data_IF_413105399277
#
_entry.id   IF_413105399277
#
_cell.length_a   1.000
_cell.length_b   1.000
_cell.length_c   1.000
_cell.angle_alpha   90.00
_cell.angle_beta   90.00
_cell.angle_gamma   90.00
#
_symmetry.space_group_name_H-M   'P 1'
#
loop_
_entity.id
_entity.type
_entity.pdbx_description
1 polymer ?
#
# COMPACT_ATOMS: atom_id res chain seq x y z
N UNK A 1 1.10 -20.01 19.82
CA UNK A 1 2.13 -19.13 19.30
C UNK A 1 1.51 -17.95 18.48
N UNK A 2 2.25 -16.76 18.99
CA UNK A 2 1.84 -15.67 18.20
C UNK A 2 2.67 -15.02 16.86
N UNK A 3 2.60 -14.79 15.66
CA UNK A 3 3.26 -13.80 14.83
C UNK A 3 3.04 -12.67 14.59
N UNK A 4 3.86 -12.07 14.35
CA UNK A 4 4.26 -10.87 13.87
C UNK A 4 4.25 -10.41 12.48
N UNK A 5 3.16 -9.43 12.07
CA UNK A 5 3.16 -8.77 10.73
C UNK A 5 3.14 -7.45 10.67
N UNK A 6 4.16 -6.50 10.35
CA UNK A 6 4.48 -5.12 10.37
C UNK A 6 3.38 -4.47 8.97
N UNK A 7 2.92 -4.19 8.80
CA UNK A 7 2.67 -3.06 7.59
C UNK A 7 2.49 -1.82 7.55
N UNK A 8 3.40 -1.20 6.65
CA UNK A 8 4.23 -0.17 6.47
C UNK A 8 3.51 0.35 4.91
N UNK A 9 2.48 1.34 5.15
CA UNK A 9 2.07 2.31 4.29
C UNK A 9 3.32 3.14 3.92
N UNK A 10 4.08 3.19 2.11
CA UNK A 10 5.07 4.50 1.96
C UNK A 10 4.45 5.75 2.45
N UNK A 11 5.89 6.60 2.75
CA UNK A 11 5.42 7.94 3.13
C UNK A 11 5.10 8.79 1.50
N UNK A 12 5.13 10.09 2.15
CA UNK A 12 4.40 11.23 1.20
C UNK A 12 5.35 10.93 -0.22
N UNK A 13 4.36 10.75 -1.50
CA UNK A 13 5.05 10.56 -2.55
C UNK A 13 4.88 12.11 -3.26
N UNK A 14 5.90 12.75 -4.23
CA UNK A 14 6.13 14.22 -4.88
C UNK A 14 4.65 13.74 -5.55
N UNK A 15 3.57 13.03 -5.62
CA UNK A 15 2.85 13.37 -6.57
C UNK A 15 1.15 13.44 -5.47
N UNK A 16 1.63 12.86 -4.57
CA UNK A 16 0.63 12.96 -3.24
C UNK A 16 0.56 14.34 -3.07
N UNK A 17 1.76 14.66 -2.80
CA UNK A 17 2.17 16.39 -2.66
C UNK A 17 1.16 17.38 -3.62
N UNK A 18 1.49 16.68 -4.38
CA UNK A 18 0.58 17.79 -5.63
C UNK A 18 -1.04 17.19 -5.93
N UNK A 19 -1.64 16.38 -5.10
CA UNK A 19 -3.25 15.86 -5.01
C UNK A 19 -2.89 15.11 -6.61
N UNK A 20 -2.24 14.29 -7.30
CA UNK A 20 -2.15 13.70 -8.46
C UNK A 20 -2.83 12.24 -7.79
N UNK A 21 -3.55 11.52 -9.17
CA UNK A 21 -3.97 10.12 -8.82
C UNK A 21 -2.50 9.62 -9.67
N UNK A 22 -1.88 8.46 -8.67
CA UNK A 22 -0.50 7.99 -9.07
C UNK A 22 -0.48 6.72 -10.33
N UNK A 23 -1.19 5.80 -9.24
CA UNK A 23 -0.98 4.30 -9.49
C UNK A 23 0.13 3.60 -9.27
N UNK A 24 0.32 3.35 -10.76
CA UNK A 24 1.31 2.30 -10.99
C UNK A 24 2.69 3.04 -11.59
N UNK A 25 2.40 4.58 -11.87
CA UNK A 25 3.22 5.52 -12.39
C UNK A 25 4.20 5.50 -11.23
N UNK A 26 5.86 5.45 -11.57
CA UNK A 26 7.08 5.35 -10.74
C UNK A 26 7.58 5.96 -10.11
N UNK A 27 6.77 7.48 -9.01
CA UNK A 27 7.39 8.58 -8.86
C UNK A 27 8.12 8.56 -7.62
N UNK A 28 8.84 9.29 -7.09
CA UNK A 28 9.65 9.11 -5.61
C UNK A 28 9.16 9.52 -4.42
N UNK A 29 9.42 9.40 -3.68
CA UNK A 29 9.29 9.84 -1.99
C UNK A 29 9.22 11.40 -2.03
N UNK A 30 8.60 12.75 -1.25
CA UNK A 30 9.06 13.82 -1.19
C UNK A 30 10.25 13.93 0.32
N UNK A 31 11.13 14.80 0.25
CA UNK A 31 11.66 14.81 1.52
C UNK A 31 10.85 14.65 2.62
N UNK A 32 9.15 14.78 3.21
CA UNK A 32 8.86 14.63 3.85
C UNK A 32 8.27 13.33 3.68
N UNK A 33 7.76 12.43 3.23
CA UNK A 33 7.95 11.13 2.70
C UNK A 33 9.25 10.64 3.62
N UNK A 34 10.47 10.51 3.11
CA UNK A 34 11.80 10.26 3.86
C UNK A 34 11.75 10.23 5.06
N UNK A 35 11.63 11.64 5.43
CA UNK A 35 10.90 11.77 6.93
C UNK A 35 10.72 11.02 7.80
N UNK A 36 9.32 11.03 6.94
CA UNK A 36 8.13 9.63 7.82
C UNK A 36 8.75 8.56 8.08
N UNK A 37 9.72 7.37 6.76
CA UNK A 37 9.99 6.67 6.46
C UNK A 37 11.43 6.47 7.72
N UNK A 38 12.03 7.41 7.99
CA UNK A 38 12.67 7.29 9.67
C UNK A 38 12.17 7.44 10.88
N UNK A 39 10.96 8.28 10.71
CA UNK A 39 9.91 8.06 11.65
C UNK A 39 9.36 6.51 12.23
N UNK A 40 9.09 5.58 10.97
CA UNK A 40 8.75 4.53 10.98
C UNK A 40 9.66 3.73 11.81
N UNK A 41 11.18 4.03 11.58
CA UNK A 41 11.92 3.37 12.01
C UNK A 41 12.39 3.52 13.65
N UNK A 42 12.36 5.05 14.07
CA UNK A 42 12.17 5.18 15.77
C UNK A 42 10.91 4.32 16.10
N UNK A 43 9.77 4.39 15.14
CA UNK A 43 8.77 3.61 15.76
C UNK A 43 8.76 1.69 16.35
N UNK A 44 9.60 1.67 14.98
CA UNK A 44 9.98 0.26 15.07
C UNK A 44 10.86 -0.41 16.09
N UNK A 45 11.89 0.24 16.45
CA UNK A 45 13.48 -0.08 17.58
C UNK A 45 12.45 0.32 19.02
N UNK A 46 11.34 1.24 19.13
CA UNK A 46 11.03 1.72 20.55
C UNK A 46 9.94 0.49 21.06
N UNK A 47 9.41 -0.24 19.94
CA UNK A 47 8.79 -1.25 20.39
C UNK A 47 9.27 -2.81 20.21
N UNK A 48 10.46 -2.97 19.62
CA UNK A 48 11.45 -3.58 19.83
C UNK A 48 11.14 -4.80 18.30
N UNK A 49 10.45 -4.10 17.55
CA UNK A 49 9.77 -4.44 16.63
C UNK A 49 11.24 -4.60 15.78
N UNK A 50 11.88 -6.11 15.75
CA UNK A 50 13.05 -6.04 14.48
C UNK A 50 12.59 -6.72 13.33
N UNK A 51 12.50 -6.47 11.94
CA UNK A 51 12.04 -7.08 10.75
C UNK A 51 13.21 -8.03 10.20
N UNK A 52 13.04 -9.55 10.44
CA UNK A 52 13.28 -10.60 9.90
C UNK A 52 13.81 -10.98 8.57
N UNK A 53 12.56 -10.16 7.55
CA UNK A 53 12.00 -10.00 6.53
C UNK A 53 11.27 -8.68 5.83
N UNK A 54 12.11 -8.95 4.73
CA UNK A 54 10.76 -7.72 4.14
C UNK A 54 10.39 -8.20 2.61
N UNK A 55 8.77 -7.96 2.72
CA UNK A 55 8.14 -8.12 1.23
C UNK A 55 7.90 -6.39 0.83
N UNK A 56 8.20 -6.11 -0.80
CA UNK A 56 7.77 -4.89 -1.34
C UNK A 56 7.27 -4.91 -2.57
N UNK A 57 6.79 -3.25 -3.34
CA UNK A 57 6.03 -3.63 -4.35
C UNK A 57 7.18 -3.02 -5.19
N UNK A 58 7.07 -3.36 -6.64
CA UNK A 58 7.94 -2.92 -7.46
C UNK A 58 8.38 -1.09 -7.94
N UNK A 59 7.61 -0.78 -7.11
CA UNK A 59 7.31 1.13 -6.79
C UNK A 59 8.53 1.83 -5.93
N UNK A 60 9.29 2.14 -6.65
CA UNK A 60 10.20 2.79 -6.07
C UNK A 60 9.89 3.51 -4.35
N UNK A 61 8.43 3.99 -4.45
CA UNK A 61 8.84 5.10 -3.23
C UNK A 61 8.54 3.71 -2.09
N UNK A 62 7.81 2.94 -2.26
CA UNK A 62 7.81 1.78 -1.09
C UNK A 62 9.43 0.97 -0.76
N UNK A 63 9.86 1.50 -1.90
CA UNK A 63 11.00 0.30 -1.93
C UNK A 63 11.98 1.42 -0.87
N UNK A 64 12.13 2.17 -1.74
CA UNK A 64 12.64 3.81 -0.80
C UNK A 64 11.89 3.65 0.67
N UNK A 65 10.72 3.91 1.07
CA UNK A 65 10.47 3.64 2.44
C UNK A 65 11.04 2.75 3.52
N UNK A 66 11.06 1.34 2.61
CA UNK A 66 11.68 -0.04 3.40
C UNK A 66 13.22 0.53 3.45
N UNK A 67 14.09 1.08 2.39
CA UNK A 67 15.24 1.20 2.65
C UNK A 67 15.88 2.14 3.51
N UNK A 68 15.35 3.09 3.73
CA UNK A 68 15.39 4.23 4.39
C UNK A 68 14.92 3.90 6.10
N UNK A 69 14.01 2.97 6.48
CA UNK A 69 13.48 2.05 7.23
C UNK A 69 14.63 1.30 7.90
N UNK A 70 15.09 0.23 7.61
CA UNK A 70 15.77 -0.70 7.49
C UNK A 70 17.49 -0.22 7.54
N UNK A 71 17.84 0.83 6.92
CA UNK A 71 19.17 1.42 7.41
C UNK A 71 19.01 2.13 8.41
N UNK A 72 18.25 2.73 8.58
CA UNK A 72 17.86 3.48 10.17
C UNK A 72 17.90 2.38 11.64
N UNK A 73 17.66 1.03 11.04
CA UNK A 73 17.21 0.05 12.20
C UNK A 73 18.74 -0.87 12.06
N UNK A 74 19.42 -0.56 11.30
CA UNK A 74 20.86 -1.67 11.15
C UNK A 74 20.09 -2.53 10.78
N UNK A 75 19.86 -3.12 10.02
CA UNK A 75 18.62 -3.97 9.25
C UNK A 75 18.67 -4.60 7.81
N UNK A 76 19.72 -3.40 7.07
CA UNK A 76 19.81 -3.53 5.30
C UNK A 76 19.94 -5.01 5.03
N UNK A 77 20.58 -5.82 5.39
CA UNK A 77 21.47 -7.03 5.08
C UNK A 77 19.64 -8.59 5.30
N UNK A 78 18.72 -8.02 5.83
CA UNK A 78 17.66 -9.01 5.54
C UNK A 78 17.39 -9.35 4.37
N UNK A 79 16.63 -10.82 4.26
CA UNK A 79 16.21 -10.71 2.99
C UNK A 79 15.04 -10.01 2.11
N UNK A 80 14.67 -9.82 1.24
CA UNK A 80 13.92 -8.46 0.43
C UNK A 80 13.19 -9.01 -0.56
N UNK A 81 11.85 -9.23 -0.69
CA UNK A 81 11.10 -9.93 -1.67
C UNK A 81 10.54 -8.77 -2.58
N UNK A 82 10.36 -8.83 -3.05
CA UNK A 82 9.77 -8.10 -4.43
C UNK A 82 8.75 -8.28 -5.14
N UNK A 83 7.42 -7.95 -5.28
CA UNK A 83 6.72 -8.31 -6.08
C UNK A 83 5.33 -7.01 -6.68
N UNK A 84 5.11 -7.14 -8.10
CA UNK A 84 3.80 -6.46 -8.41
C UNK A 84 2.75 -6.53 -8.09
N UNK A 85 2.47 -8.18 -7.17
CA UNK A 85 1.56 -8.18 -6.00
C UNK A 85 0.78 -7.51 -5.43
N UNK A 86 2.17 -6.47 -4.67
CA UNK A 86 2.31 -5.40 -3.92
C UNK A 86 1.94 -4.28 -4.22
N UNK A 87 1.49 -3.68 -5.63
CA UNK A 87 2.08 -2.27 -5.79
C UNK A 87 0.41 -1.84 -5.96
N UNK A 88 0.66 -0.25 -5.65
CA UNK A 88 -0.73 0.37 -5.43
C UNK A 88 -2.08 -0.29 -6.65
N UNK A 89 -2.96 0.25 -6.29
CA UNK A 89 -4.19 0.06 -7.42
C UNK A 89 -3.72 1.00 -8.37
N UNK A 90 -3.78 0.37 -9.77
CA UNK A 90 -3.73 0.74 -11.00
C UNK A 90 -4.70 1.35 -11.38
N UNK A 91 -4.49 3.00 -11.51
CA UNK A 91 -5.79 3.77 -11.63
C UNK A 91 -6.34 4.14 -12.96
N UNK A 92 -5.37 3.17 -13.88
CA UNK A 92 -5.96 3.31 -15.51
C UNK A 92 -5.89 4.91 -15.98
N UNK A 93 -6.86 5.48 -16.75
CA UNK A 93 -6.80 6.95 -17.19
C UNK A 93 -6.70 7.81 -16.12
N UNK A 94 -6.78 7.67 -15.41
CA UNK A 94 -7.09 8.57 -14.20
C UNK A 94 -5.45 9.09 -13.59
N UNK A 95 -4.07 8.34 -13.82
CA UNK A 95 -2.46 8.51 -13.43
C UNK A 95 -2.62 9.68 -14.39
N UNK A 96 -1.98 10.64 -13.33
CA UNK A 96 -1.37 11.51 -14.03
C UNK A 96 -2.29 12.53 -13.73
N UNK A 97 -3.42 12.66 -13.19
CA UNK A 97 -4.18 13.49 -13.31
C UNK A 97 -4.82 13.48 -11.72
N UNK A 98 -5.16 15.17 -11.76
CA UNK A 98 -5.07 16.11 -10.51
C UNK A 98 -6.97 15.34 -9.88
N UNK A 99 -6.74 15.59 -8.53
CA UNK A 99 -7.80 14.85 -8.05
C UNK A 99 -9.69 15.66 -7.86
N UNK A 100 -8.93 16.71 -7.95
CA UNK A 100 -9.71 18.23 -7.45
C UNK A 100 -10.11 18.22 -9.33
N UNK A 101 -9.71 18.50 -9.95
CA UNK A 101 -9.82 18.50 -11.18
C UNK A 101 -10.77 17.44 -11.92
N UNK A 102 -10.31 16.50 -11.44
CA UNK A 102 -11.26 15.05 -11.62
C UNK A 102 -12.80 15.25 -10.91
N UNK A 103 -13.15 15.64 -9.49
CA UNK A 103 -13.92 16.00 -8.64
C UNK A 103 -14.79 17.10 -9.62
N UNK A 104 -14.27 18.35 -9.73
CA UNK A 104 -14.82 19.08 -10.55
C UNK A 104 -15.76 18.72 -11.41
N UNK A 105 -15.03 18.27 -12.66
CA UNK A 105 -15.61 17.70 -13.92
C UNK A 105 -16.36 16.74 -13.81
N UNK A 106 -16.23 15.50 -12.69
CA UNK A 106 -17.10 14.62 -12.68
C UNK A 106 -18.22 14.38 -11.84
N UNK A 107 -18.24 15.30 -10.65
CA UNK A 107 -18.72 15.65 -9.26
C UNK A 107 -18.22 14.73 -8.96
N UNK A 108 -18.67 14.84 -7.24
CA UNK A 108 -18.28 14.24 -5.85
C UNK A 108 -18.84 12.64 -6.04
N UNK A 109 -19.82 12.13 -6.10
CA UNK A 109 -20.02 10.92 -7.08
C UNK A 109 -19.39 9.87 -7.20
N UNK A 110 -19.12 10.54 -8.34
CA UNK A 110 -18.64 9.96 -9.50
C UNK A 110 -17.02 9.53 -9.21
N UNK A 111 -16.41 10.82 -8.27
CA UNK A 111 -15.29 10.76 -7.73
C UNK A 111 -14.97 9.76 -6.77
N UNK A 112 -15.74 9.15 -5.88
CA UNK A 112 -15.83 8.89 -4.75
C UNK A 112 -15.91 7.50 -5.18
N UNK A 113 -16.64 7.00 -6.17
CA UNK A 113 -16.95 5.85 -6.79
C UNK A 113 -15.39 5.49 -6.96
N UNK A 114 -14.86 6.33 -8.11
CA UNK A 114 -13.83 5.57 -8.56
C UNK A 114 -12.44 5.72 -7.61
N UNK A 115 -12.35 6.64 -6.15
CA UNK A 115 -11.67 6.85 -5.43
C UNK A 115 -11.80 5.07 -4.13
N UNK A 116 -13.25 5.15 -3.75
CA UNK A 116 -13.57 4.21 -2.46
C UNK A 116 -14.11 2.89 -2.89
N UNK A 117 -14.98 2.83 -4.26
CA UNK A 117 -15.54 1.70 -5.03
C UNK A 117 -15.04 0.64 -4.92
N UNK A 118 -15.11 -0.64 -4.28
CA UNK A 118 -14.62 -2.41 -3.97
C UNK A 118 -14.51 -3.02 -5.34
N UNK A 119 -15.70 -2.40 -6.59
CA UNK A 119 -16.12 -3.76 -7.35
C UNK A 119 -16.05 -2.32 -8.71
N UNK A 120 -15.69 -1.78 -8.62
CA UNK A 120 -16.09 -0.63 -10.12
C UNK A 120 -14.65 -0.08 -10.09
N UNK A 121 -14.12 -0.17 -10.65
CA UNK A 121 -12.70 0.21 -11.48
C UNK A 121 -12.80 1.63 -11.85
N UNK A 122 -11.67 2.15 -12.37
CA UNK A 122 -11.59 4.13 -13.07
C UNK A 122 -11.58 2.65 -14.38
N UNK A 123 -11.05 3.89 -15.67
CA UNK A 123 -11.44 3.84 -16.86
C UNK A 123 -9.79 3.30 -17.05
N UNK A 124 -9.92 1.77 -17.93
CA UNK A 124 -9.01 1.33 -18.60
C UNK A 124 -7.98 2.54 -19.30
N UNK A 125 -6.38 2.78 -18.97
CA UNK A 125 -5.73 3.49 -19.89
C UNK A 125 -5.16 2.78 -21.22
N UNK A 126 -4.93 3.97 -21.77
CA UNK A 126 -4.64 3.26 -23.36
C UNK A 126 -3.03 2.53 -23.37
N UNK A 127 -2.65 1.40 -23.60
CA UNK A 127 -1.46 0.75 -23.91
C UNK A 127 -0.20 1.57 -24.32
N UNK A 128 -0.55 2.45 -25.10
CA UNK A 128 0.31 3.68 -25.46
C UNK A 128 0.13 5.04 -25.04
N UNK A 129 -0.36 5.38 -24.32
CA UNK A 129 -0.64 6.51 -23.52
C UNK A 129 0.83 6.20 -22.39
N UNK A 130 1.54 7.63 -22.37
CA UNK A 130 2.67 7.92 -21.68
C UNK A 130 2.63 7.22 -20.25
N UNK A 131 1.98 7.49 -19.42
CA UNK A 131 1.43 6.95 -18.35
C UNK A 131 1.28 5.32 -18.38
N UNK A 132 0.89 4.55 -19.44
CA UNK A 132 0.87 3.28 -19.13
C UNK A 132 2.31 2.44 -18.55
N UNK A 133 1.72 1.89 -18.09
CA UNK A 133 3.31 0.15 -17.72
C UNK A 133 2.61 -0.88 -18.15
N UNK A 134 2.07 -1.14 -19.87
CA UNK A 134 1.95 -2.33 -20.57
C UNK A 134 3.31 -2.97 -20.93
N UNK A 135 4.04 -1.88 -21.18
CA UNK A 135 5.75 -2.49 -22.28
C UNK A 135 6.54 -2.32 -21.16
N UNK A 136 6.38 -1.77 -19.73
CA UNK A 136 7.61 -1.19 -19.05
C UNK A 136 8.77 -2.91 -18.51
N UNK A 137 9.87 -2.87 -18.77
CA UNK A 137 10.20 -3.89 -18.75
C UNK A 137 9.80 -4.77 -17.65
N UNK A 138 9.92 -4.17 -15.94
CA UNK A 138 9.43 -4.87 -14.35
C UNK A 138 8.29 -5.82 -14.71
N UNK A 139 7.59 -6.02 -15.74
CA UNK A 139 6.55 -6.32 -15.81
C UNK A 139 6.60 -7.38 -17.34
N UNK A 140 7.67 -7.24 -18.21
CA UNK A 140 7.90 -8.32 -19.15
C UNK A 140 7.55 -10.04 -18.83
N UNK A 141 8.14 -10.73 -17.64
CA UNK A 141 7.30 -11.68 -17.27
C UNK A 141 6.17 -11.94 -17.26
N UNK A 142 4.85 -11.04 -16.97
CA UNK A 142 3.78 -11.14 -16.69
C UNK A 142 3.07 -11.57 -18.06
N UNK A 143 2.08 -12.41 -18.29
CA UNK A 143 1.30 -12.45 -20.05
C UNK A 143 0.47 -11.03 -19.60
N UNK A 144 0.45 -10.80 -21.02
CA UNK A 144 -0.04 -9.71 -21.30
C UNK A 144 -1.73 -9.16 -20.55
N UNK A 145 -2.28 -10.40 -19.98
CA UNK A 145 -3.76 -10.40 -19.45
C UNK A 145 -3.70 -10.14 -17.76
N UNK A 146 -2.39 -10.26 -17.56
CA UNK A 146 -2.26 -10.17 -16.20
C UNK A 146 -1.76 -8.43 -15.91
N UNK A 147 -1.38 -7.84 -16.93
CA UNK A 147 -1.00 -6.31 -16.52
C UNK A 147 -2.09 -5.45 -16.81
N UNK A 148 -2.68 -4.63 -15.74
CA UNK A 148 -3.70 -4.56 -15.60
C UNK A 148 -3.58 -2.77 -16.01
N UNK A 149 -4.59 -2.56 -17.09
CA UNK A 149 -5.02 -1.46 -17.88
C UNK A 149 -5.73 0.03 -16.67
N UNK A 150 -6.74 -1.17 -15.35
CA UNK A 150 -6.96 -0.24 -14.87
C UNK A 150 -7.16 -1.36 -13.74
N UNK A 151 -7.70 -1.28 -12.13
CA UNK A 151 -8.07 -1.92 -11.05
C UNK A 151 -9.22 -1.43 -10.20
N UNK A 152 -10.09 -2.02 -9.86
CA UNK A 152 -10.99 -1.60 -8.48
C UNK A 152 -10.08 -2.21 -7.29
N UNK A 153 -10.63 -2.13 -6.35
CA UNK A 153 -10.09 -2.81 -4.72
C UNK A 153 -9.95 -4.68 -5.55
N UNK A 154 -11.29 -4.84 -5.33
CA UNK A 154 -10.93 -6.41 -5.70
C UNK A 154 -9.92 -7.07 -6.88
N UNK A 155 -9.87 -6.59 -7.48
CA UNK A 155 -9.01 -6.78 -8.62
C UNK A 155 -7.78 -6.99 -7.45
N UNK A 156 -7.64 -5.79 -7.25
CA UNK A 156 -5.88 -5.99 -6.27
C UNK A 156 -5.86 -6.99 -4.75
N UNK A 157 -7.14 -7.31 -4.58
CA UNK A 157 -7.34 -8.54 -3.66
C UNK A 157 -7.36 -9.64 -4.25
N UNK A 158 -7.66 -10.14 -5.48
CA UNK A 158 -7.37 -11.12 -6.42
C UNK A 158 -5.82 -11.41 -6.63
N UNK A 159 -5.48 -9.90 -6.91
CA UNK A 159 -3.60 -10.48 -7.78
C UNK A 159 -2.78 -10.51 -6.08
N UNK A 160 -3.39 -9.91 -4.78
CA UNK A 160 -2.35 -9.98 -3.84
C UNK A 160 -2.59 -10.78 -2.72
N UNK A 161 -3.60 -11.94 -2.81
CA UNK A 161 -4.00 -12.46 -2.05
C UNK A 161 -3.08 -13.78 -2.66
N UNK A 162 -3.03 -14.03 -3.46
CA UNK A 162 -1.28 -15.28 -4.05
C UNK A 162 -0.56 -15.01 -3.09
N UNK A 163 -0.36 -14.00 -3.34
CA UNK A 163 1.48 -13.10 -2.62
C UNK A 163 1.38 -13.51 -1.39
N UNK A 164 0.07 -12.88 -0.90
CA UNK A 164 -0.11 -13.25 0.74
C UNK A 164 0.03 -14.79 1.30
N UNK A 165 -0.74 -15.35 1.13
CA UNK A 165 -0.72 -17.23 0.99
C UNK A 165 0.56 -17.98 0.51
N UNK A 166 1.28 -17.39 -0.65
CA UNK A 166 2.38 -18.01 -1.61
C UNK A 166 3.98 -17.76 -0.57
N UNK A 167 3.81 -16.59 -0.38
CA UNK A 167 5.46 -15.71 0.35
C UNK A 167 4.93 -15.21 1.40
N UNK A 168 4.16 -14.35 2.11
CA UNK A 168 4.26 -13.65 2.96
C UNK A 168 3.97 -14.70 4.38
N UNK A 169 3.05 -15.36 4.64
CA UNK A 169 2.53 -16.42 5.36
C UNK A 169 3.51 -17.81 5.57
N UNK A 170 4.04 -18.07 4.86
CA UNK A 170 5.27 -19.26 4.83
C UNK A 170 6.30 -18.52 5.93
N UNK A 171 7.00 -17.06 5.13
CA UNK A 171 8.11 -16.59 6.55
C UNK A 171 7.25 -16.18 7.48
N UNK A 172 6.18 -15.71 8.07
CA UNK A 172 5.27 -14.91 9.04
C UNK A 172 5.34 -16.56 9.88
N UNK A 173 5.00 -17.80 9.45
CA UNK A 173 4.81 -19.15 10.09
C UNK A 173 6.06 -19.62 10.59
N UNK A 174 7.36 -19.10 10.25
CA UNK A 174 8.47 -19.54 10.83
C UNK A 174 8.84 -18.96 11.99
N UNK A 175 7.73 -17.73 12.75
CA UNK A 175 8.10 -16.89 13.85
C UNK A 175 8.80 -15.35 13.39
N UNK A 176 9.12 -15.31 12.05
CA UNK A 176 9.61 -14.27 11.44
C UNK A 176 9.00 -12.84 11.71
N UNK A 177 9.59 -11.82 12.18
CA UNK A 177 9.01 -10.48 12.01
C UNK A 177 8.92 -9.91 10.41
N UNK A 178 7.41 -10.14 9.91
CA UNK A 178 7.52 -9.80 8.47
C UNK A 178 7.33 -8.39 8.22
N UNK A 179 8.12 -7.61 7.81
CA UNK A 179 7.58 -6.39 7.57
C UNK A 179 7.09 -6.53 5.65
N UNK A 180 6.17 -5.81 5.64
CA UNK A 180 5.30 -5.10 4.24
C UNK A 180 5.26 -3.82 4.12
N UNK A 181 6.01 -3.34 3.25
CA UNK A 181 6.19 -1.68 3.06
C UNK A 181 5.19 -1.83 1.33
N UNK A 182 4.31 -1.01 1.34
CA UNK A 182 3.44 -1.29 0.18
C UNK A 182 2.39 0.23 0.28
N UNK A 183 1.52 -0.41 -0.50
CA UNK A 183 0.71 1.19 -0.81
C UNK A 183 -0.66 1.29 -0.33
N UNK A 184 -1.71 2.21 -0.62
CA UNK A 184 -2.53 2.36 0.28
C UNK A 184 -3.83 1.84 0.17
N UNK A 185 -4.01 0.67 -1.24
CA UNK A 185 -5.02 0.59 -1.25
C UNK A 185 -4.15 -1.34 -1.57
N UNK A 186 -3.17 -1.55 -1.71
CA UNK A 186 -2.72 -3.26 -1.25
C UNK A 186 -2.77 -3.39 0.00
N UNK A 187 -2.49 -2.48 1.17
CA UNK A 187 -2.45 -2.23 2.46
C UNK A 187 -4.25 -2.45 2.38
N UNK A 188 -5.15 -1.78 1.93
CA UNK A 188 -6.27 -2.23 2.52
C UNK A 188 -6.81 -3.14 1.67
N UNK A 189 -6.63 -4.10 0.84
CA UNK A 189 -6.57 -4.83 0.22
C UNK A 189 -5.96 -6.35 1.83
N UNK A 190 -4.97 -5.88 1.86
CA UNK A 190 -4.45 -7.09 2.86
C UNK A 190 -5.22 -6.86 4.43
N UNK A 191 -5.66 -5.60 4.86
CA UNK A 191 -6.49 -5.33 5.94
C UNK A 191 -7.48 -6.14 5.88
N UNK A 192 -8.05 -5.87 5.08
CA UNK A 192 -9.78 -6.20 4.45
C UNK A 192 -9.81 -7.93 4.18
N UNK A 193 -8.38 -8.89 3.92
CA UNK A 193 -8.37 -10.42 4.12
C UNK A 193 -8.59 -10.13 5.71
N UNK A 194 -7.78 -10.07 6.10
CA UNK A 194 -6.94 -10.35 7.97
C UNK A 194 -8.24 -10.01 8.72
N UNK A 195 -9.01 -8.77 8.43
CA UNK A 195 -10.30 -8.45 9.20
C UNK A 195 -11.50 -8.88 8.66
N UNK A 196 -11.53 -9.55 8.18
CA UNK A 196 -12.75 -10.05 7.41
C UNK A 196 -13.56 -8.70 6.98
N UNK A 197 -13.63 -7.61 6.72
CA UNK A 197 -14.20 -6.39 6.53
C UNK A 197 -14.85 -6.40 5.45
N UNK A 198 -16.48 -6.57 5.47
CA UNK A 198 -17.37 -6.14 4.51
C UNK A 198 -17.01 -5.32 3.35
N UNK A 199 -17.31 -5.57 2.22
CA UNK A 199 -17.27 -5.41 0.91
C UNK A 199 -17.82 -3.67 0.68
N UNK A 200 -18.80 -3.62 1.88
CA UNK A 200 -19.43 -2.29 2.06
C UNK A 200 -18.98 -1.13 2.85
N UNK A 201 -18.13 -2.15 3.91
CA UNK A 201 -17.39 -1.23 5.25
C UNK A 201 -16.10 -0.77 4.80
N UNK A 202 -15.20 -1.54 3.43
CA UNK A 202 -13.84 -1.19 2.73
C UNK A 202 -13.76 0.22 2.17
N UNK A 203 -15.08 0.63 1.62
CA UNK A 203 -14.63 2.42 1.92
C UNK A 203 -13.76 3.23 2.40
N UNK A 204 -14.84 2.99 3.62
CA UNK A 204 -14.23 3.76 4.95
C UNK A 204 -13.25 3.30 5.65
N UNK A 205 -12.16 2.80 5.36
CA UNK A 205 -10.58 2.45 5.47
C UNK A 205 -9.91 2.95 5.14
N UNK A 206 -9.13 3.29 5.99
CA UNK A 206 -8.07 4.63 5.57
C UNK A 206 -6.63 4.08 6.33
N UNK A 207 -5.37 4.43 5.78
CA UNK A 207 -4.03 3.32 5.81
C UNK A 207 -3.23 4.95 5.99
N UNK A 208 -2.65 5.33 6.67
CA UNK A 208 -2.25 6.45 6.59
C UNK A 208 -0.57 6.26 6.46
N UNK A 209 -0.20 7.45 5.96
CA UNK A 209 1.26 7.02 5.25
C UNK A 209 2.43 6.99 6.60
N UNK A 210 3.53 6.26 6.12
CA UNK A 210 4.69 6.42 7.62
C UNK A 210 4.57 5.76 8.50
N UNK A 211 3.43 5.29 9.15
CA UNK A 211 2.91 5.23 10.75
C UNK A 211 3.00 3.51 10.38
N UNK A 212 3.63 2.48 11.19
CA UNK A 212 3.88 1.07 11.13
C UNK A 212 2.11 0.76 12.16
N UNK A 213 1.96 -0.49 11.37
CA UNK A 213 0.49 -1.25 11.78
C UNK A 213 1.29 -2.29 12.11
N UNK A 214 1.00 -2.93 13.62
CA UNK A 214 1.45 -4.37 13.99
C UNK A 214 0.03 -4.97 13.99
N UNK A 215 0.18 -6.03 13.14
CA UNK A 215 -0.82 -6.97 13.41
C UNK A 215 -0.15 -8.48 14.60
N UNK A 216 -0.51 -8.80 15.21
CA UNK A 216 -0.63 -9.91 15.96
C UNK A 216 -1.24 -11.36 15.29
N UNK A 217 -0.97 -12.28 14.84
CA UNK A 217 -1.55 -13.30 14.45
C UNK A 217 -1.27 -14.41 14.89
N UNK A 218 -2.57 -14.95 15.18
CA UNK A 218 -2.60 -16.54 15.62
C UNK A 218 -2.19 -17.82 14.78
N UNK A 219 -2.53 -19.04 15.08
CA UNK A 219 -2.10 -20.11 14.26
C UNK A 219 -2.66 -20.36 12.85
N UNK A 220 -3.73 -19.70 12.91
CA UNK A 220 -4.57 -19.62 11.92
C UNK A 220 -4.62 -18.64 10.64
N UNK A 221 -3.45 -17.64 10.95
CA UNK A 221 -2.99 -16.03 10.28
C UNK A 221 -4.32 -15.19 10.60
N UNK A 222 -5.31 -15.51 11.64
CA UNK A 222 -6.20 -14.25 12.04
C UNK A 222 -5.57 -13.75 13.07
N UNK A 223 -6.14 -12.17 12.98
CA UNK A 223 -5.86 -11.51 13.58
C UNK A 223 -6.50 -11.49 14.92
N UNK A 224 -5.24 -11.32 15.70
CA UNK A 224 -5.28 -11.54 17.77
C UNK A 224 -6.66 -10.09 17.96
N UNK A 225 -6.06 -9.27 17.62
CA UNK A 225 -6.76 -7.82 17.66
C UNK A 225 -7.14 -7.68 16.28
N UNK A 226 -8.57 -7.36 15.75
CA UNK A 226 -9.34 -6.89 15.23
C UNK A 226 -8.66 -5.34 14.40
N UNK A 227 -7.97 -4.76 13.45
CA UNK A 227 -7.99 -3.66 13.04
C UNK A 227 -6.23 -3.53 13.40
N UNK A 228 -5.48 -4.65 14.03
CA UNK A 228 -4.25 -4.18 15.09
C UNK A 228 -4.29 -2.91 15.80
N UNK A 229 -2.72 -2.63 15.78
CA UNK A 229 -2.17 -1.82 16.80
C UNK A 229 -0.83 -0.89 15.90
N UNK A 230 -2.03 0.55 15.39
CA UNK A 230 -0.54 1.78 15.30
C UNK A 230 0.44 1.54 16.23
N UNK A 231 1.92 1.89 16.18
CA UNK A 231 2.41 1.92 16.85
C UNK A 231 2.82 3.44 17.11
N UNK A 232 2.07 4.99 16.69
CA UNK A 232 1.91 5.82 17.08
C UNK A 232 0.60 6.32 16.54
N UNK A 233 -0.34 5.70 17.40
CA UNK A 233 -1.98 6.00 17.33
C UNK A 233 -3.21 7.60 17.01
N UNK A 234 -2.06 8.04 18.01
CA UNK A 234 -2.21 9.80 17.77
C UNK A 234 -2.13 10.37 16.07
N UNK A 235 -0.84 10.13 15.81
CA UNK A 235 -0.22 10.65 14.33
C UNK A 235 -1.17 10.22 13.59
N UNK A 236 -1.76 8.52 14.12
CA UNK A 236 -2.27 7.63 12.91
C UNK A 236 -4.21 8.51 12.69
N UNK A 237 -4.06 8.44 13.69
CA UNK A 237 -5.67 9.16 13.08
C UNK A 237 -5.98 10.42 13.01
N UNK A 238 -4.66 11.63 13.07
CA UNK A 238 -4.67 12.91 12.37
C UNK A 238 -4.43 12.34 11.12
N UNK A 239 -3.32 11.33 10.38
CA UNK A 239 -2.97 11.32 9.37
C UNK A 239 -4.19 10.18 8.63
N UNK A 240 -5.01 9.54 8.82
CA UNK A 240 -6.16 8.75 8.29
C UNK A 240 -7.48 10.45 8.40
N UNK A 241 -7.40 11.33 8.61
CA UNK A 241 -7.93 12.31 8.83
C UNK A 241 -7.61 13.12 7.33
N UNK A 242 -6.21 13.33 7.22
CA UNK A 242 -5.56 14.00 6.26
C UNK A 242 -5.96 13.22 4.84
N UNK A 243 -5.99 12.05 4.52
CA UNK A 243 -6.24 10.92 3.47
C UNK A 243 -7.73 10.93 3.23
N UNK A 244 -8.67 10.74 3.85
CA UNK A 244 -9.89 11.44 3.53
C UNK A 244 -10.35 12.89 3.14
N UNK A 245 -9.92 13.90 3.95
CA UNK A 245 -9.73 15.11 3.40
C UNK A 245 -9.12 15.46 1.86
N UNK A 246 -8.38 14.42 0.94
CA UNK A 246 -7.86 14.75 0.03
C UNK A 246 -8.86 14.92 -1.55
N UNK A 247 -8.50 15.59 -2.22
CA UNK A 247 -9.34 16.12 -2.96
C UNK A 247 -10.46 17.22 -3.04
N UNK A 248 -10.64 17.66 -1.51
CA UNK A 248 -11.01 18.76 -1.20
C UNK A 248 -11.21 20.03 -1.22
N UNK A 249 -9.80 20.32 -1.12
CA UNK A 249 -9.09 21.43 -0.95
C UNK A 249 -8.10 21.79 -2.23
#
# INVERSE_FOLDING_TARGET
MTYRLVLLRHGESEWNALDLFTGWIDVGLSDRGEAEARQAATLLQERDLRPDVLHTSLLRRAIRTAEITLDAMDRDWIPVRRSWRLNERHYGALQGKNKREIREEFGDEQFMVWRRSYDVPPPPIDPGDRYSQFDDPRYAALPPEARPATECLKDVVGRMLPWWYDAIVPDVRTGQVALVAAHGNSLRALVKHLDAIPDEEIPGLNIPTGIPLLYELDGDMRPVRRGGEYLDPEAAAEAIEAVKNQGRR
#
